data_IF_558768917514
#
_entry.id   IF_558768917514
#
_cell.length_a   1.000
_cell.length_b   1.000
_cell.length_c   1.000
_cell.angle_alpha   90.00
_cell.angle_beta   90.00
_cell.angle_gamma   90.00
#
_symmetry.space_group_name_H-M   'P 1'
#
loop_
_entity.id
_entity.type
_entity.pdbx_description
1 polymer ?
#
# COMPACT_ATOMS: atom_id res chain seq x y z
N UNK A 1 15.27 -13.55 -4.65
CA UNK A 1 13.80 -13.38 -4.17
C UNK A 1 13.68 -12.10 -4.00
N UNK A 2 12.65 -11.72 -4.72
CA UNK A 2 11.71 -10.24 -4.50
C UNK A 2 11.00 -10.08 -3.38
N UNK A 3 10.81 -9.08 -2.68
CA UNK A 3 9.82 -8.40 -2.05
C UNK A 3 8.18 -9.81 -1.92
N UNK A 4 7.27 -9.20 -3.29
CA UNK A 4 6.54 -9.79 -3.61
C UNK A 4 6.57 -11.35 -3.64
N UNK A 5 6.95 -11.80 -4.21
CA UNK A 5 7.32 -13.61 -4.17
C UNK A 5 7.40 -13.72 -2.80
N UNK A 6 8.30 -13.28 -1.54
CA UNK A 6 8.80 -14.16 -0.87
C UNK A 6 7.03 -13.51 -0.21
N UNK A 7 6.52 -12.38 0.13
CA UNK A 7 5.54 -12.50 0.84
C UNK A 7 4.42 -12.98 0.56
N UNK A 8 3.50 -13.34 -1.05
CA UNK A 8 2.64 -14.09 -2.21
C UNK A 8 2.79 -15.27 -1.77
N UNK A 9 4.08 -15.50 -1.63
CA UNK A 9 4.25 -17.17 -1.68
C UNK A 9 3.83 -18.12 -0.20
N UNK A 10 3.28 -17.45 0.28
CA UNK A 10 2.70 -18.14 1.91
C UNK A 10 1.24 -17.99 1.98
N UNK A 11 0.41 -17.34 1.04
CA UNK A 11 -0.96 -17.42 0.31
C UNK A 11 -1.81 -16.82 1.58
N UNK A 12 -0.84 -16.74 2.19
CA UNK A 12 -2.16 -15.83 2.87
C UNK A 12 -2.28 -14.30 3.20
N UNK A 13 -3.59 -14.13 3.71
CA UNK A 13 -4.49 -12.34 3.45
C UNK A 13 -3.59 -11.51 4.23
N UNK A 14 -2.76 -12.04 5.37
CA UNK A 14 -1.69 -11.23 6.22
C UNK A 14 -0.59 -10.82 5.48
N UNK A 15 -0.14 -11.88 4.66
CA UNK A 15 1.07 -11.20 4.07
C UNK A 15 0.88 -10.51 2.56
N UNK A 16 -0.77 -10.65 2.39
CA UNK A 16 -1.10 -10.06 0.65
C UNK A 16 -1.23 -8.46 1.07
N UNK A 17 -2.15 -8.43 2.51
CA UNK A 17 -2.25 -7.11 3.05
C UNK A 17 -0.90 -6.50 3.47
N UNK A 18 0.06 -7.31 4.36
CA UNK A 18 1.16 -6.26 4.20
C UNK A 18 1.94 -5.67 3.19
N UNK A 19 1.55 -6.79 2.14
CA UNK A 19 2.13 -6.09 0.52
C UNK A 19 1.45 -4.99 -0.32
N UNK A 20 0.18 -5.09 0.02
CA UNK A 20 -0.72 -3.80 -0.24
C UNK A 20 -0.53 -2.75 0.71
N UNK A 21 0.01 -3.07 1.60
CA UNK A 21 0.37 -1.41 2.45
C UNK A 21 1.53 -1.02 2.07
N UNK A 22 2.60 -2.05 1.86
CA UNK A 22 3.46 -1.08 1.12
C UNK A 22 3.41 -0.88 -0.13
N UNK A 23 3.07 -1.38 -1.17
CA UNK A 23 2.98 -0.34 -2.30
C UNK A 23 1.47 0.87 -2.28
N UNK A 24 0.83 0.26 -1.30
CA UNK A 24 0.41 2.36 -1.41
C UNK A 24 0.87 3.34 -0.06
N UNK A 25 1.53 2.59 0.59
CA UNK A 25 2.59 3.58 0.76
C UNK A 25 3.64 4.71 0.56
N UNK A 26 4.17 3.72 -0.27
CA UNK A 26 5.34 4.04 -1.68
C UNK A 26 4.58 4.98 -2.11
N UNK A 27 3.11 4.63 -3.39
CA UNK A 27 3.01 5.28 -3.93
C UNK A 27 1.98 6.39 -3.63
N UNK A 28 1.72 6.65 -2.59
CA UNK A 28 1.48 8.10 -1.61
C UNK A 28 2.00 8.55 -0.82
N UNK A 29 3.10 8.39 -1.12
CA UNK A 29 4.37 8.83 -0.06
C UNK A 29 4.09 8.70 1.35
N UNK A 30 3.26 7.89 2.03
CA UNK A 30 2.61 7.77 3.36
C UNK A 30 3.47 7.56 4.46
N UNK A 31 4.07 8.13 5.51
CA UNK A 31 4.83 7.76 6.43
C UNK A 31 3.65 6.38 7.03
N UNK A 32 4.54 5.36 7.94
CA UNK A 32 3.81 3.84 8.63
C UNK A 32 2.96 4.26 9.25
N UNK A 33 2.73 5.53 10.42
CA UNK A 33 1.61 6.13 11.31
C UNK A 33 0.73 6.50 10.50
N UNK A 34 0.49 7.14 9.64
CA UNK A 34 -0.43 7.51 8.00
C UNK A 34 -0.80 6.26 7.74
N UNK A 35 -0.24 5.38 7.09
CA UNK A 35 -0.66 4.25 6.75
C UNK A 35 -1.59 3.66 7.09
N UNK A 36 -1.05 3.53 8.65
CA UNK A 36 -2.44 2.63 9.42
C UNK A 36 -3.51 3.16 9.58
N UNK A 37 -3.71 4.68 9.46
CA UNK A 37 -4.80 5.39 10.15
C UNK A 37 -5.71 5.50 8.73
N UNK A 38 -5.61 5.05 7.72
CA UNK A 38 -6.95 5.24 6.46
C UNK A 38 -7.48 4.07 7.38
N UNK A 39 -8.96 4.93 6.53
CA UNK A 39 -9.84 4.17 6.55
C UNK A 39 -11.28 4.22 5.65
N UNK A 40 -12.02 3.52 5.37
CA UNK A 40 -12.87 3.66 4.23
C UNK A 40 -13.40 4.88 4.02
N UNK A 41 -13.65 5.84 4.88
CA UNK A 41 -13.97 7.02 5.21
C UNK A 41 -13.24 8.11 4.53
N UNK A 42 -12.23 7.90 4.24
CA UNK A 42 -10.71 8.22 3.80
C UNK A 42 -10.53 8.75 2.18
N UNK A 43 -11.57 7.67 1.64
CA UNK A 43 -11.67 7.72 0.03
C UNK A 43 -12.86 8.69 -0.53
N UNK A 44 -12.03 9.56 -1.40
CA UNK A 44 -12.98 10.48 -1.84
C UNK A 44 -13.63 10.03 -3.16
N UNK A 45 -15.33 9.42 -2.73
CA UNK A 45 -15.31 8.98 -4.51
C UNK A 45 -16.08 9.97 -5.35
N UNK A 46 -16.03 11.09 -5.20
CA UNK A 46 -16.10 12.05 -6.21
C UNK A 46 -14.86 12.75 -6.37
N UNK A 47 -13.53 12.57 -6.31
CA UNK A 47 -12.68 12.77 -6.76
C UNK A 47 -11.81 11.07 -7.41
N UNK A 48 -12.74 9.96 -7.44
CA UNK A 48 -12.13 8.66 -7.90
C UNK A 48 -12.26 8.86 -9.15
N UNK A 49 -11.36 8.85 -10.25
CA UNK A 49 -11.33 9.00 -12.23
C UNK A 49 -11.52 7.43 -11.96
N UNK A 50 -12.91 7.47 -12.79
CA UNK A 50 -13.44 6.05 -13.72
C UNK A 50 -13.21 6.32 -15.33
N UNK A 51 -12.46 5.60 -15.75
CA UNK A 51 -12.48 5.47 -17.45
C UNK A 51 -13.88 4.96 -17.78
N UNK A 52 -14.39 5.03 -19.19
CA UNK A 52 -15.32 4.81 -20.28
C UNK A 52 -15.63 3.35 -19.93
N UNK A 53 -15.01 2.63 -19.47
CA UNK A 53 -15.05 0.98 -19.48
C UNK A 53 -15.82 0.81 -18.35
N UNK A 54 -15.48 1.58 -16.76
CA UNK A 54 -15.99 1.76 -15.66
C UNK A 54 -14.89 0.88 -14.67
N UNK A 55 -13.48 1.40 -15.66
CA UNK A 55 -12.72 0.62 -14.46
C UNK A 55 -11.82 1.92 -13.86
N UNK A 56 -11.53 2.06 -12.45
CA UNK A 56 -11.19 2.62 -11.72
C UNK A 56 -9.41 3.26 -11.98
N UNK A 57 -9.39 4.16 -12.59
CA UNK A 57 -7.65 4.59 -13.42
C UNK A 57 -7.31 5.49 -11.74
N UNK A 58 -7.93 5.96 -10.99
CA UNK A 58 -7.36 6.88 -9.87
C UNK A 58 -7.93 7.02 -8.72
N UNK A 59 -7.71 6.71 -7.38
CA UNK A 59 -8.33 6.55 -6.30
C UNK A 59 -8.05 8.02 -5.38
N UNK A 60 -8.95 8.81 -4.92
CA UNK A 60 -8.72 9.96 -3.83
C UNK A 60 -8.32 9.81 -2.35
N UNK A 61 -7.35 9.80 -1.76
CA UNK A 61 -7.58 10.02 -0.26
C UNK A 61 -7.31 10.75 -0.06
N UNK A 62 -8.23 11.62 1.40
CA UNK A 62 -8.03 12.09 2.19
C UNK A 62 -6.78 11.98 3.36
N UNK A 63 -5.78 12.75 3.46
CA UNK A 63 -4.91 12.30 4.65
C UNK A 63 -4.52 13.65 5.23
N UNK A 64 -4.41 13.27 6.33
CA UNK A 64 -3.69 14.43 7.36
C UNK A 64 -2.45 14.09 7.86
N UNK A 65 -1.20 14.49 7.89
CA UNK A 65 0.03 14.48 8.35
C UNK A 65 0.28 14.88 9.33
N UNK A 66 1.57 14.94 10.29
CA UNK A 66 1.56 15.43 11.43
C UNK A 66 1.90 16.63 11.48
N UNK A 67 2.55 17.05 9.89
CA UNK A 67 3.39 18.16 9.71
C UNK A 67 2.36 19.46 9.00
N UNK A 68 0.74 19.11 8.58
CA UNK A 68 -0.24 19.10 7.73
C UNK A 68 -0.84 20.15 8.58
N UNK A 69 -0.99 21.26 8.02
CA UNK A 69 -2.04 22.63 9.33
C UNK A 69 -3.04 22.21 7.93
N UNK A 70 -3.84 21.51 7.05
CA UNK A 70 -5.03 20.59 7.55
C UNK A 70 -4.72 19.40 5.90
N UNK A 71 -5.84 18.69 6.03
CA UNK A 71 -6.25 17.78 5.17
C UNK A 71 -6.04 17.88 3.62
N UNK A 72 -4.81 17.11 3.61
CA UNK A 72 -4.49 17.17 1.68
C UNK A 72 -5.18 15.75 1.31
N UNK A 73 -5.55 16.20 -0.05
CA UNK A 73 -6.23 14.95 -1.03
C UNK A 73 -4.74 14.51 -1.84
N UNK A 74 -4.54 13.27 -2.08
CA UNK A 74 -3.26 12.49 -2.03
C UNK A 74 -4.17 11.47 -3.34
N UNK A 75 -3.32 11.38 -4.99
CA UNK A 75 -3.78 10.36 -5.55
C UNK A 75 -3.12 9.17 -5.97
N UNK A 76 -3.85 8.10 -5.51
CA UNK A 76 -3.52 6.64 -5.85
C UNK A 76 -3.64 6.41 -7.61
N UNK A 77 -2.96 6.04 -8.02
CA UNK A 77 -2.81 5.48 -9.65
C UNK A 77 -2.71 4.17 -9.85
N UNK A 78 -3.39 3.83 -10.66
CA UNK A 78 -3.55 2.25 -11.67
C UNK A 78 -2.12 2.36 -12.62
N UNK A 79 -1.34 1.19 -12.02
CA UNK A 79 -0.52 1.20 -13.19
C UNK A 79 -1.06 -0.15 -13.49
N UNK A 80 -0.93 0.18 -15.00
CA UNK A 80 -1.54 -0.40 -16.39
C UNK A 80 -0.15 -1.41 -16.86
N UNK A 81 0.87 -0.68 -16.77
CA UNK A 81 1.99 -1.35 -17.56
C UNK A 81 2.94 -2.71 -16.50
N UNK A 82 2.49 -2.62 -15.35
CA UNK A 82 2.64 -3.12 -14.38
C UNK A 82 2.14 -3.54 -13.14
N UNK A 83 0.71 -4.85 -13.86
CA UNK A 83 -0.32 -4.97 -13.15
C UNK A 83 0.11 -5.92 -11.52
N UNK A 84 1.08 -6.32 -11.41
CA UNK A 84 1.29 -7.27 -10.34
C UNK A 84 2.04 -6.14 -9.36
N UNK A 85 2.20 -4.61 -9.03
CA UNK A 85 2.55 -3.67 -8.40
C UNK A 85 1.53 -2.60 -8.68
N UNK A 86 0.71 -2.93 -9.50
CA UNK A 86 -0.42 -1.81 -9.18
C UNK A 86 -1.04 -1.52 -8.01
N UNK A 87 -1.56 -0.68 -7.45
CA UNK A 87 -1.50 -0.34 -6.04
C UNK A 87 -3.27 -0.33 -5.93
N UNK A 88 -4.11 -0.04 -7.05
CA UNK A 88 -5.44 0.09 -7.10
C UNK A 88 -6.28 -1.14 -6.82
N UNK A 89 -5.52 -2.31 -8.01
CA UNK A 89 -5.84 -3.38 -8.46
C UNK A 89 -5.45 -4.19 -6.69
N UNK A 90 -4.18 -4.15 -6.14
CA UNK A 90 -4.13 -4.96 -5.16
C UNK A 90 -4.82 -4.48 -3.57
N UNK A 91 -5.36 -3.27 -3.66
CA UNK A 91 -6.10 -2.63 -2.30
C UNK A 91 -7.67 -3.04 -3.07
N UNK A 92 -8.34 -3.40 -3.88
CA UNK A 92 -9.17 -3.72 -4.32
C UNK A 92 -9.93 -5.15 -3.64
N UNK A 93 -8.81 -6.30 -4.21
CA UNK A 93 -8.86 -7.59 -3.84
C UNK A 93 -8.88 -7.44 -2.37
N UNK A 94 -8.26 -6.57 -1.77
CA UNK A 94 -8.31 -6.31 0.09
C UNK A 94 -9.44 -5.83 0.95
N UNK A 95 -9.64 -4.50 -0.17
CA UNK A 95 -11.17 -4.00 0.34
C UNK A 95 -12.20 -5.26 0.11
N UNK A 96 -12.52 -6.13 -1.16
CA UNK A 96 -13.35 -7.31 -1.23
C UNK A 96 -12.92 -8.24 -0.29
N UNK A 97 -11.85 -8.82 -0.15
CA UNK A 97 -11.81 -9.91 0.93
C UNK A 97 -11.95 -9.67 2.22
N UNK A 98 -11.67 -8.22 2.53
CA UNK A 98 -12.06 -8.16 4.21
C UNK A 98 -13.34 -7.67 4.51
N UNK A 99 -14.45 -7.05 3.12
CA UNK A 99 -15.50 -6.62 3.89
C UNK A 99 -15.26 -5.31 4.01
N UNK A 100 -14.61 -4.41 3.70
CA UNK A 100 -13.66 -3.10 4.29
C UNK A 100 -15.52 -1.99 4.47
N UNK A 101 -15.61 -1.60 5.49
CA UNK A 101 -16.68 -0.83 5.29
C UNK A 101 -16.22 0.58 5.50
N UNK A 102 -17.14 2.06 5.13
CA UNK A 102 -16.75 3.70 5.01
C UNK A 102 -15.53 3.43 6.90
N UNK A 103 -16.56 3.17 7.64
CA UNK A 103 -15.97 3.05 9.19
C UNK A 103 -15.24 2.62 9.71
N UNK A 104 -14.26 1.53 9.00
CA UNK A 104 -13.43 0.45 9.22
C UNK A 104 -11.81 0.85 9.13
N UNK A 105 -10.49 0.85 9.57
CA UNK A 105 -9.74 0.78 9.11
C UNK A 105 -9.02 0.06 7.38
N UNK A 106 -8.79 0.43 6.53
CA UNK A 106 -8.50 -0.16 5.67
C UNK A 106 -7.47 -1.55 5.76
N UNK A 107 -6.28 -1.26 6.80
CA UNK A 107 -5.51 -2.75 6.74
C UNK A 107 -5.83 -2.91 8.20
N UNK A 108 -7.63 -3.00 8.57
CA UNK A 108 -7.43 -3.73 10.17
C UNK A 108 -8.10 -4.82 9.62
N UNK A 109 -7.80 -6.02 8.78
CA UNK A 109 -8.15 -7.09 8.48
C UNK A 109 -9.61 -7.46 8.67
N UNK A 110 -10.26 -8.54 8.97
CA UNK A 110 -11.89 -9.07 8.88
C UNK A 110 -12.27 -8.38 10.32
N UNK A 111 -11.58 -7.64 11.48
CA UNK A 111 -12.00 -7.20 12.27
C UNK A 111 -11.90 -5.77 12.19
N UNK A 112 -11.09 -5.08 11.08
CA UNK A 112 -11.27 -3.79 10.54
C UNK A 112 -10.54 -2.94 11.66
N UNK A 113 -9.81 -3.63 12.75
CA UNK A 113 -9.28 -3.10 14.04
C UNK A 113 -7.98 -2.13 13.46
N UNK A 114 -8.15 -1.02 13.87
CA UNK A 114 -6.49 -0.82 14.09
C UNK A 114 -5.48 -1.38 14.18
N UNK A 115 -4.72 -1.45 13.15
CA UNK A 115 -3.16 -2.07 13.55
C UNK A 115 -1.94 -1.13 13.73
N UNK A 116 -1.29 -0.85 14.62
CA UNK A 116 -0.26 -0.31 15.17
C UNK A 116 1.07 -0.23 14.30
N UNK A 117 1.15 1.11 14.06
CA UNK A 117 2.13 1.04 13.12
C UNK A 117 3.91 0.36 13.45
N UNK A 118 3.42 0.03 14.73
CA UNK A 118 4.87 -0.89 14.88
C UNK A 118 5.17 -1.71 15.13
N UNK A 119 3.65 -2.50 14.80
CA UNK A 119 3.46 -3.89 14.04
C UNK A 119 3.75 -3.94 12.75
N UNK A 120 3.33 -2.83 12.03
CA UNK A 120 4.12 -2.76 10.23
C UNK A 120 5.10 -2.36 10.05
N UNK A 121 5.42 -1.90 10.87
CA UNK A 121 6.92 -1.70 10.70
C UNK A 121 7.61 -3.09 11.09
N UNK A 122 7.40 -3.45 12.22
CA UNK A 122 8.49 -4.59 12.57
C UNK A 122 8.42 -5.82 11.94
N UNK A 123 7.02 -5.99 11.23
CA UNK A 123 6.73 -6.92 10.16
C UNK A 123 7.65 -6.96 9.08
N UNK A 124 7.82 -5.24 8.39
CA UNK A 124 8.57 -4.99 7.12
C UNK A 124 9.54 -4.77 7.00
N UNK A 125 10.31 -4.51 8.32
CA UNK A 125 11.99 -4.88 8.83
C UNK A 125 12.08 -6.30 8.91
N UNK A 126 11.52 -7.37 9.30
CA UNK A 126 11.23 -8.93 9.56
C UNK A 126 11.73 -9.50 7.94
N UNK A 127 10.98 -8.96 7.05
CA UNK A 127 11.29 -8.72 5.55
C UNK A 127 12.39 -8.53 4.92
N UNK A 128 12.68 -7.49 5.27
CA UNK A 128 13.68 -6.69 4.77
C UNK A 128 14.92 -7.11 4.68
N UNK A 129 15.26 -7.38 6.60
CA UNK A 129 16.11 -8.58 7.00
C UNK A 129 16.23 -9.61 6.66
N UNK A 130 15.49 -10.44 6.33
CA UNK A 130 15.46 -11.91 5.20
C UNK A 130 16.38 -11.57 4.23
N UNK A 131 15.64 -10.63 3.24
CA UNK A 131 16.11 -10.77 1.64
C UNK A 131 16.96 -9.49 1.40
N UNK A 132 17.39 -8.39 1.97
CA UNK A 132 18.37 -7.68 1.52
C UNK A 132 19.33 -7.31 2.86
N UNK A 133 19.45 -8.07 4.09
CA UNK A 133 20.31 -8.25 5.48
C UNK A 133 20.25 -6.86 5.89
N UNK A 134 19.04 -6.26 5.67
CA UNK A 134 19.00 -4.78 5.77
C UNK A 134 18.59 -4.32 7.31
N UNK A 135 18.96 -3.33 8.51
CA UNK A 135 18.37 -3.38 9.70
C UNK A 135 18.54 -1.57 9.46
N UNK A 136 17.35 -1.02 8.82
CA UNK A 136 17.60 0.41 8.91
C UNK A 136 15.60 1.03 8.55
N UNK A 137 15.66 1.87 8.64
CA UNK A 137 14.42 2.82 8.15
C UNK A 137 13.61 2.59 6.74
N UNK A 138 12.71 1.87 6.20
CA UNK A 138 12.37 1.69 5.12
C UNK A 138 11.58 2.59 4.25
N UNK A 139 11.42 3.87 4.82
CA UNK A 139 10.56 4.71 3.65
C UNK A 139 11.28 4.83 2.83
N UNK A 140 12.59 4.99 2.69
CA UNK A 140 12.79 5.71 1.57
C UNK A 140 13.62 4.93 0.54
N UNK A 141 14.23 3.56 1.43
CA UNK A 141 15.11 2.73 0.34
C UNK A 141 14.25 1.66 -0.36
N UNK A 142 12.93 1.43 0.13
CA UNK A 142 11.75 0.23 -0.30
C UNK A 142 11.21 1.11 -1.59
N UNK A 143 11.27 1.95 -2.22
CA UNK A 143 11.04 2.60 -3.15
C UNK A 143 12.18 2.98 -4.20
N UNK A 144 13.35 2.78 -3.33
CA UNK A 144 14.47 2.41 -4.95
C UNK A 144 14.70 1.00 -5.35
N UNK A 145 14.20 0.20 -4.28
CA UNK A 145 14.29 -1.74 -4.30
C UNK A 145 13.10 -1.93 -5.32
N UNK A 146 11.81 -1.02 -5.53
CA UNK A 146 11.15 -1.55 -5.62
C UNK A 146 10.81 -1.22 -7.22
N UNK A 147 11.71 0.34 -7.55
CA UNK A 147 12.10 0.66 -8.35
C UNK A 147 12.60 -0.15 -9.40
N UNK A 148 14.37 -0.37 -8.42
CA UNK A 148 15.29 -1.32 -9.24
C UNK A 148 14.45 -2.33 -9.91
N UNK A 149 12.91 -2.93 -9.44
CA UNK A 149 12.69 -4.01 -9.66
C UNK A 149 11.92 -3.31 -11.79
N UNK A 150 11.78 -2.01 -11.63
CA UNK A 150 11.36 -1.68 -13.13
C UNK A 150 13.00 -1.88 -14.10
N UNK A 151 13.87 -2.07 -13.55
CA UNK A 151 14.77 -1.68 -14.32
C UNK A 151 15.44 -3.03 -14.62
N UNK A 152 15.26 -4.16 -14.14
CA UNK A 152 15.90 -5.75 -14.28
C UNK A 152 15.20 -5.82 -15.94
N UNK A 153 14.99 -4.92 -16.87
CA UNK A 153 14.17 -5.53 -17.92
C UNK A 153 15.21 -4.33 -19.00
N UNK A 154 16.33 -3.95 -18.29
CA UNK A 154 17.00 -3.00 -19.29
C UNK A 154 18.57 -3.65 -17.78
N UNK A 155 19.45 -4.16 -19.37
CA UNK A 155 20.93 -4.64 -18.85
C UNK A 155 21.47 -3.40 -18.35
N UNK A 156 22.22 -3.81 -17.43
CA UNK A 156 23.37 -3.24 -16.67
C UNK A 156 24.66 -3.44 -17.42
#
# INVERSE_FOLDING_TARGET
MDIRTHLLSSNSLDDFQLFTMVLVSIKLFLRSDELVQLKGSDICYELTVVDTLGFVEAMAFVVQGKCDKAPVTLMLWSDETLPVLCPIRHLFVLIGAFGISSGGFLFGGKTHDHIPASTFHNRFKNVCHKLINRDGPCCVTVEVYILCQRTDGSQC
#
